data_IF_311104206122
#
_entry.id   IF_311104206122
#
_cell.length_a   1.000
_cell.length_b   1.000
_cell.length_c   1.000
_cell.angle_alpha   90.00
_cell.angle_beta   90.00
_cell.angle_gamma   90.00
#
_symmetry.space_group_name_H-M   'P 1'
#
loop_
_entity.id
_entity.type
_entity.pdbx_description
1 polymer ?
#
# COMPACT_ATOMS: atom_id res chain seq x y z
N UNK A 1 -8.79 -12.87 -7.74
CA UNK A 1 -8.31 -13.19 -8.32
C UNK A 1 -7.05 -12.81 -8.71
N UNK A 2 -6.32 -13.37 -9.60
CA UNK A 2 -4.87 -13.19 -10.09
C UNK A 2 -4.43 -12.69 -11.30
N UNK A 3 -6.05 -13.24 -12.25
CA UNK A 3 -6.01 -12.64 -13.92
C UNK A 3 -7.21 -13.19 -13.94
N UNK A 4 -7.87 -12.58 -15.33
CA UNK A 4 -9.07 -12.37 -16.13
C UNK A 4 -9.02 -13.01 -17.01
N UNK A 5 -10.01 -14.40 -17.45
CA UNK A 5 -9.89 -14.40 -18.82
C UNK A 5 -10.99 -14.16 -19.86
N UNK A 6 -10.60 -13.12 -20.84
CA UNK A 6 -11.30 -12.32 -21.49
C UNK A 6 -12.54 -13.21 -22.10
N UNK A 7 -12.07 -14.60 -22.79
CA UNK A 7 -12.92 -15.09 -23.78
C UNK A 7 -14.42 -15.81 -22.88
N UNK A 8 -14.03 -15.72 -21.33
CA UNK A 8 -15.26 -16.54 -20.82
C UNK A 8 -15.78 -14.90 -20.01
N UNK A 9 -15.10 -13.73 -19.38
CA UNK A 9 -15.38 -13.25 -18.78
C UNK A 9 -15.51 -13.52 -16.91
N UNK A 10 -14.43 -13.87 -16.86
CA UNK A 10 -14.32 -14.56 -15.44
C UNK A 10 -12.81 -14.30 -15.11
N UNK A 11 -13.18 -14.29 -13.77
CA UNK A 11 -11.89 -13.50 -12.95
C UNK A 11 -11.32 -15.34 -12.35
N UNK A 12 -9.66 -15.42 -12.21
CA UNK A 12 -9.29 -16.74 -11.50
C UNK A 12 -8.13 -16.62 -10.87
N UNK A 13 -7.97 -17.45 -10.01
CA UNK A 13 -6.87 -17.35 -9.22
C UNK A 13 -5.41 -18.48 -9.31
N UNK A 14 -4.44 -18.10 -9.85
CA UNK A 14 -3.24 -18.94 -10.24
C UNK A 14 -3.62 -19.85 -9.14
N UNK A 15 -3.51 -19.68 -8.07
CA UNK A 15 -3.05 -20.76 -6.84
C UNK A 15 -1.53 -20.45 -6.03
N UNK A 16 -1.00 -19.28 -6.77
CA UNK A 16 0.42 -19.11 -6.65
C UNK A 16 0.07 -17.67 -5.50
N UNK A 17 -0.45 -16.98 -5.46
CA UNK A 17 -0.43 -15.76 -4.93
C UNK A 17 -1.91 -14.82 -4.60
N UNK A 18 -2.49 -14.04 -3.65
CA UNK A 18 -3.10 -13.00 -4.05
C UNK A 18 -2.91 -11.54 -4.45
N UNK A 19 -3.02 -10.74 -5.38
CA UNK A 19 -2.86 -9.96 -5.31
C UNK A 19 -3.07 -8.71 -4.62
N UNK A 20 -2.78 -8.28 -3.38
CA UNK A 20 -3.13 -7.04 -2.47
C UNK A 20 -2.57 -5.93 -2.73
N UNK A 21 -1.60 -5.49 -3.81
CA UNK A 21 -1.42 -4.79 -4.71
C UNK A 21 -2.06 -4.14 -5.74
N UNK A 22 -2.72 -4.89 -6.64
CA UNK A 22 -3.85 -4.71 -7.77
C UNK A 22 -5.14 -4.42 -7.02
N UNK A 23 -5.51 -5.03 -5.76
CA UNK A 23 -6.45 -4.58 -4.74
C UNK A 23 -6.61 -2.78 -4.90
N UNK A 24 -5.38 -2.99 -3.95
CA UNK A 24 -5.05 -1.51 -3.46
C UNK A 24 -4.95 0.04 -4.95
N UNK A 25 -4.65 -0.76 -5.96
CA UNK A 25 -4.37 0.37 -6.99
C UNK A 25 -6.15 0.49 -7.71
N UNK A 26 -6.24 -0.69 -7.69
CA UNK A 26 -8.09 -0.83 -8.02
C UNK A 26 -8.81 -0.06 -7.33
N UNK A 27 -8.63 -0.05 -6.05
CA UNK A 27 -9.54 0.77 -4.97
C UNK A 27 -9.39 2.23 -5.38
N UNK A 28 -8.15 2.76 -5.66
CA UNK A 28 -8.39 4.04 -5.52
C UNK A 28 -8.83 4.44 -6.76
N UNK A 29 -8.42 4.20 -7.90
CA UNK A 29 -8.98 4.21 -8.99
C UNK A 29 -10.19 3.98 -9.05
N UNK A 30 -11.13 2.92 -8.26
CA UNK A 30 -12.46 3.19 -8.28
C UNK A 30 -12.88 4.51 -7.29
N UNK A 31 -12.18 4.72 -6.31
CA UNK A 31 -12.73 5.79 -5.28
C UNK A 31 -12.53 7.18 -6.18
N UNK A 32 -11.79 7.36 -6.69
CA UNK A 32 -11.49 8.65 -7.18
C UNK A 32 -12.50 8.97 -8.32
N UNK A 33 -12.85 7.63 -9.30
CA UNK A 33 -14.09 7.44 -10.12
C UNK A 33 -15.44 7.88 -9.76
N UNK A 34 -15.68 7.30 -8.11
CA UNK A 34 -16.60 8.23 -7.73
C UNK A 34 -16.66 9.22 -7.19
N UNK A 35 -15.63 10.07 -6.78
CA UNK A 35 -14.92 11.62 -6.72
C UNK A 35 -15.91 12.53 -7.71
N UNK A 36 -15.21 12.09 -8.55
CA UNK A 36 -15.56 12.54 -10.50
C UNK A 36 -16.92 12.44 -10.90
N UNK A 37 -17.42 11.20 -10.79
CA UNK A 37 -19.08 11.14 -11.52
C UNK A 37 -19.82 10.85 -10.77
N UNK A 38 -19.93 10.56 -9.29
CA UNK A 38 -20.34 10.59 -8.36
C UNK A 38 -21.57 9.29 -8.58
N UNK A 39 -20.88 8.15 -9.23
CA UNK A 39 -21.83 6.61 -9.38
C UNK A 39 -21.36 5.66 -8.76
N UNK A 40 -22.39 5.51 -7.41
CA UNK A 40 -22.29 4.60 -6.31
C UNK A 40 -21.77 3.00 -6.96
N UNK A 41 -21.75 2.64 -8.09
CA UNK A 41 -20.66 1.68 -8.62
C UNK A 41 -19.35 1.86 -8.25
N UNK A 42 -18.54 2.81 -7.96
CA UNK A 42 -17.39 3.07 -8.24
C UNK A 42 -16.81 2.85 -6.55
N UNK A 43 -17.81 3.67 -5.82
CA UNK A 43 -17.51 3.18 -4.31
C UNK A 43 -17.80 2.17 -3.93
N UNK A 44 -19.08 1.12 -4.62
CA UNK A 44 -19.01 -0.30 -4.30
C UNK A 44 -17.81 -1.07 -4.64
N UNK A 45 -17.15 -0.65 -5.96
CA UNK A 45 -16.01 -1.70 -5.57
C UNK A 45 -15.03 -0.88 -4.74
N UNK A 46 -14.56 -0.09 -4.53
CA UNK A 46 -13.78 0.12 -3.82
C UNK A 46 -13.70 -0.33 -2.58
N UNK A 47 -15.31 -0.14 -2.24
CA UNK A 47 -15.73 -1.15 -0.83
C UNK A 47 -14.78 -2.50 -0.61
N UNK A 48 -15.26 -3.15 -2.08
CA UNK A 48 -14.87 -4.24 -2.16
C UNK A 48 -13.72 -4.64 -1.98
N UNK A 49 -12.75 -4.23 -2.66
CA UNK A 49 -11.36 -4.27 -2.63
C UNK A 49 -10.81 -3.56 -1.49
N UNK A 50 -10.92 -2.93 -0.99
CA UNK A 50 -10.79 -2.54 0.83
C UNK A 50 -11.19 -3.72 1.61
N UNK A 51 -12.45 -4.20 1.20
CA UNK A 51 -12.66 -5.52 2.37
C UNK A 51 -11.69 -6.49 1.93
N UNK A 52 -11.02 -6.60 0.83
CA UNK A 52 -10.45 -7.85 0.71
C UNK A 52 -8.74 -7.46 1.41
N UNK A 53 -8.13 -5.99 1.54
CA UNK A 53 -7.10 -5.64 1.86
C UNK A 53 -7.78 -5.79 3.74
N UNK A 54 -9.09 -5.62 4.02
CA UNK A 54 -9.09 -5.39 5.71
C UNK A 54 -8.65 -6.67 5.98
N UNK A 55 -9.80 -7.72 5.26
CA UNK A 55 -9.66 -9.09 6.13
C UNK A 55 -8.63 -10.02 5.47
N UNK A 56 -7.61 -9.70 5.05
CA UNK A 56 -6.13 -10.24 4.72
C UNK A 56 -5.32 -10.37 5.85
N UNK A 57 -4.83 -11.36 6.33
CA UNK A 57 -3.82 -11.87 7.29
C UNK A 57 -2.30 -10.62 7.30
N UNK A 58 -2.22 -9.81 8.68
CA UNK A 58 -1.66 -9.30 8.75
C UNK A 58 0.20 -9.79 8.38
N UNK A 59 -0.15 -11.78 8.34
CA UNK A 59 1.00 -11.97 8.42
C UNK A 59 1.91 -11.95 6.75
N UNK A 60 0.67 -12.09 5.95
CA UNK A 60 0.76 -12.30 4.69
C UNK A 60 1.32 -11.00 4.01
N UNK A 61 1.31 -10.13 4.92
CA UNK A 61 2.14 -8.65 4.32
C UNK A 61 1.63 -7.81 2.95
N UNK A 62 2.81 -7.46 1.96
CA UNK A 62 2.68 -7.40 0.87
C UNK A 62 3.73 -7.88 -0.20
N UNK A 63 3.64 -7.65 -1.59
CA UNK A 63 4.64 -7.85 -2.12
C UNK A 63 5.25 -6.56 -2.22
N UNK A 64 6.51 -5.98 -3.18
CA UNK A 64 7.34 -4.65 -3.20
C UNK A 64 6.34 -4.17 -3.91
N UNK A 65 5.24 -4.11 -4.76
CA UNK A 65 4.57 -3.24 -5.76
C UNK A 65 4.25 -1.92 -5.07
N UNK A 66 4.26 -0.74 -6.01
CA UNK A 66 4.00 0.33 -5.79
C UNK A 66 2.77 1.21 -5.76
N UNK A 67 1.78 -0.15 -5.46
CA UNK A 67 0.27 0.11 -5.34
C UNK A 67 -0.28 -0.29 -4.04
N UNK A 68 0.10 -0.96 -3.40
CA UNK A 68 -0.38 -0.99 -1.75
C UNK A 68 -0.08 0.36 -0.82
N UNK A 69 0.67 1.82 -1.03
CA UNK A 69 0.77 2.67 -0.36
C UNK A 69 -0.57 3.06 -0.78
N UNK A 70 -1.56 3.45 -1.61
CA UNK A 70 -2.77 3.67 -2.60
C UNK A 70 -3.93 3.25 -1.37
N UNK A 71 -3.53 1.71 -1.04
CA UNK A 71 -5.02 1.04 0.05
C UNK A 71 -4.83 1.55 1.35
N UNK A 72 -3.53 1.96 1.69
CA UNK A 72 -3.18 2.43 2.85
C UNK A 72 -3.65 3.79 2.79
N UNK A 73 -3.38 4.57 2.22
CA UNK A 73 -3.88 5.98 1.86
C UNK A 73 -5.46 5.86 1.68
N UNK A 74 -6.23 4.79 1.18
CA UNK A 74 -7.63 5.10 1.39
C UNK A 74 -8.03 4.26 2.57
N UNK A 75 -7.33 3.94 3.33
CA UNK A 75 -7.97 3.07 4.51
C UNK A 75 -8.01 4.67 5.48
N UNK A 76 -6.96 5.69 5.52
CA UNK A 76 -6.94 6.53 6.37
C UNK A 76 -8.01 7.52 5.72
N UNK A 77 -8.19 7.64 4.49
CA UNK A 77 -9.28 9.06 4.23
C UNK A 77 -10.52 8.61 3.96
N UNK A 78 -10.65 7.04 3.80
CA UNK A 78 -12.27 6.95 3.92
C UNK A 78 -12.46 7.01 5.17
N UNK A 79 -11.51 6.54 6.43
CA UNK A 79 -12.28 6.28 7.77
C UNK A 79 -12.63 8.33 8.18
N UNK A 80 -11.74 9.03 7.35
CA UNK A 80 -11.90 10.68 7.86
C UNK A 80 -13.07 11.05 7.10
N UNK A 81 -13.22 10.71 5.46
CA UNK A 81 -14.52 11.58 4.83
C UNK A 81 -15.63 10.34 5.54
N UNK A 82 -15.94 8.95 4.91
CA UNK A 82 -16.82 8.10 5.41
C UNK A 82 -16.96 7.63 6.19
N UNK A 83 -16.62 7.81 7.58
CA UNK A 83 -16.86 7.06 8.99
C UNK A 83 -16.38 5.86 8.43
N UNK A 84 -15.69 4.82 7.63
CA UNK A 84 -15.27 3.63 7.61
C UNK A 84 -13.90 3.38 9.23
N UNK A 85 -14.45 2.30 9.47
CA UNK A 85 -12.93 1.78 10.12
C UNK A 85 -12.61 0.69 9.63
N UNK A 86 -11.14 0.85 8.29
CA UNK A 86 -10.27 0.19 8.29
C UNK A 86 -8.94 0.30 9.20
N UNK A 87 -8.36 -0.66 8.72
CA UNK A 87 -6.89 -1.14 9.72
C UNK A 87 -5.93 -0.24 9.31
N UNK A 88 -6.24 1.27 9.78
CA UNK A 88 -4.81 1.81 9.10
C UNK A 88 -3.69 1.56 9.40
N UNK A 89 -2.81 1.39 10.88
CA UNK A 89 -1.71 0.34 11.13
C UNK A 89 -1.21 -0.53 10.25
N UNK A 90 -2.51 -1.32 10.14
CA UNK A 90 -1.87 -2.82 9.10
C UNK A 90 -1.40 -2.41 8.10
N UNK A 91 -2.52 -2.04 7.42
CA UNK A 91 -1.75 -1.34 6.09
C UNK A 91 -0.30 -0.63 5.67
N UNK A 92 -0.17 0.33 6.76
CA UNK A 92 0.85 1.47 6.95
C UNK A 92 1.73 0.15 6.77
N UNK A 93 1.51 -0.60 7.94
CA UNK A 93 2.90 -1.46 8.47
C UNK A 93 3.36 -2.15 7.04
N UNK A 94 2.36 -2.76 6.28
CA UNK A 94 2.65 -3.30 5.23
C UNK A 94 3.94 -2.42 4.68
N UNK A 95 3.36 -1.05 4.17
CA UNK A 95 4.30 -0.33 3.04
C UNK A 95 6.15 -0.08 4.05
N UNK A 96 5.81 -0.13 5.40
CA UNK A 96 7.02 0.02 5.95
C UNK A 96 7.80 -1.54 6.76
N UNK A 97 6.99 -2.19 7.15
CA UNK A 97 7.61 -3.37 7.67
C UNK A 97 7.99 -4.50 6.28
N UNK A 98 9.58 -4.36 6.14
CA UNK A 98 9.96 -4.88 4.84
C UNK A 98 10.22 -6.88 5.69
N UNK A 99 9.62 -7.00 6.82
CA UNK A 99 9.95 -8.45 7.34
C UNK A 99 8.82 -9.56 7.19
N UNK A 100 7.63 -8.95 7.36
CA UNK A 100 6.46 -9.58 7.32
C UNK A 100 5.80 -9.45 5.85
N UNK A 101 6.50 -10.16 4.84
CA UNK A 101 6.02 -9.88 3.50
C UNK A 101 5.97 -11.87 3.04
N UNK A 102 5.19 -12.08 2.09
CA UNK A 102 5.38 -13.54 1.80
C UNK A 102 6.84 -13.23 0.91
N UNK A 103 7.18 -12.41 0.43
CA UNK A 103 8.60 -11.87 -0.16
C UNK A 103 9.59 -11.18 1.00
N UNK A 104 9.54 -12.01 1.69
CA UNK A 104 10.89 -11.47 3.19
C UNK A 104 11.76 -10.68 2.49
N UNK A 105 11.30 -9.57 3.45
CA UNK A 105 12.26 -8.38 3.58
C UNK A 105 11.71 -7.51 2.77
N UNK A 106 10.86 -7.46 1.87
CA UNK A 106 9.99 -6.22 0.93
C UNK A 106 9.46 -5.42 1.75
N UNK A 107 9.66 -3.71 1.68
CA UNK A 107 9.38 -2.97 2.20
C UNK A 107 10.16 -1.30 2.20
N UNK A 108 9.50 -0.25 3.36
CA UNK A 108 10.34 0.54 3.21
C UNK A 108 11.59 0.31 4.40
N UNK A 109 12.92 0.78 4.36
CA UNK A 109 14.03 -0.06 5.19
C UNK A 109 14.03 0.99 5.96
N UNK A 110 13.98 1.06 7.70
CA UNK A 110 13.82 1.78 8.74
C UNK A 110 15.41 2.03 8.88
N UNK A 111 16.06 1.29 8.99
CA UNK A 111 17.21 0.82 9.51
C UNK A 111 18.69 0.94 8.57
N UNK A 112 19.73 0.44 9.13
CA UNK A 112 20.84 0.19 8.45
C UNK A 112 20.91 -0.64 7.46
N UNK A 113 21.88 -0.55 6.27
CA UNK A 113 22.25 -1.73 5.46
C UNK A 113 23.34 -1.90 5.19
N UNK A 114 24.08 -2.69 6.10
CA UNK A 114 25.57 -2.85 6.71
C UNK A 114 25.71 -1.62 7.06
N UNK A 115 27.18 -0.84 6.47
CA UNK A 115 28.04 0.39 6.81
C UNK A 115 26.46 1.63 6.17
N UNK A 116 25.97 1.68 5.27
CA UNK A 116 25.02 2.50 4.90
C UNK A 116 23.64 2.73 5.58
N UNK A 117 23.48 4.08 5.77
CA UNK A 117 22.28 4.62 5.98
C UNK A 117 21.51 4.80 5.10
N UNK A 118 20.12 3.65 4.87
CA UNK A 118 19.28 3.81 3.94
C UNK A 118 17.95 3.42 4.98
N UNK A 119 17.64 4.51 5.58
CA UNK A 119 16.61 4.84 6.35
C UNK A 119 15.67 5.64 5.35
N UNK A 120 14.30 4.35 5.27
CA UNK A 120 13.39 5.39 4.37
C UNK A 120 13.26 4.82 2.78
N UNK A 121 14.43 4.00 1.81
CA UNK A 121 14.30 3.15 0.79
C UNK A 121 13.55 2.31 0.82
N UNK A 122 13.10 1.95 0.22
CA UNK A 122 12.09 0.67 -0.55
C UNK A 122 13.33 -0.66 -0.53
N UNK A 123 13.21 -1.28 -0.62
CA UNK A 123 14.13 -2.27 -0.81
C UNK A 123 13.85 -3.72 -0.84
N UNK A 124 14.87 -4.70 -1.16
CA UNK A 124 14.86 -5.89 -0.23
C UNK A 124 16.21 -6.12 0.94
N UNK A 125 15.53 -6.21 2.20
CA UNK A 125 16.67 -6.07 3.28
C UNK A 125 16.96 -7.57 3.21
N UNK A 126 16.66 -8.84 3.19
CA UNK A 126 17.11 -10.28 3.63
C UNK A 126 18.04 -10.31 2.94
N UNK A 127 18.19 -10.21 1.61
CA UNK A 127 19.49 -10.73 0.86
C UNK A 127 20.71 -8.79 0.62
N UNK A 128 20.09 -8.03 0.83
CA UNK A 128 20.80 -6.86 0.90
C UNK A 128 21.50 -6.60 -0.64
N UNK A 129 20.50 -6.70 -1.38
CA UNK A 129 20.44 -7.05 -2.97
C UNK A 129 20.77 -4.99 -3.32
N UNK A 130 19.36 -4.28 -2.97
CA UNK A 130 19.50 -3.36 -3.66
C UNK A 130 17.89 -2.24 -2.98
N UNK A 131 18.24 -1.77 -2.71
CA UNK A 131 17.28 -0.24 -2.48
C UNK A 131 16.80 0.86 -3.93
N UNK A 132 15.36 1.19 -3.91
CA UNK A 132 15.25 2.11 -4.69
C UNK A 132 14.67 3.18 -4.47
N UNK A 133 15.25 4.10 -4.87
CA UNK A 133 14.68 5.58 -4.45
C UNK A 133 13.52 6.02 -5.81
N UNK A 134 13.47 5.53 -6.76
CA UNK A 134 12.89 5.53 -7.45
C UNK A 134 11.47 5.35 -7.51
N UNK A 135 11.10 3.96 -6.46
CA UNK A 135 9.73 3.78 -5.90
C UNK A 135 9.66 3.76 -4.93
N UNK A 136 10.79 4.69 -3.89
CA UNK A 136 10.15 5.61 -2.93
C UNK A 136 9.73 6.57 -2.81
N UNK A 137 9.70 7.07 -3.99
CA UNK A 137 9.44 8.27 -4.11
C UNK A 137 7.77 8.14 -4.99
N UNK A 138 7.77 7.18 -5.59
CA UNK A 138 6.48 6.64 -5.94
C UNK A 138 4.95 6.55 -4.70
N UNK A 139 6.00 5.55 -3.78
CA UNK A 139 5.75 5.51 -2.51
C UNK A 139 5.08 6.48 -1.86
N UNK A 140 5.91 7.77 -1.78
CA UNK A 140 6.09 8.66 -0.96
C UNK A 140 4.61 9.81 -1.24
N UNK A 141 4.72 9.68 -2.78
CA UNK A 141 3.39 10.44 -3.81
C UNK A 141 1.71 9.92 -3.18
N UNK A 142 1.43 8.82 -2.42
CA UNK A 142 0.55 8.24 -2.11
C UNK A 142 0.38 8.09 -0.41
N UNK A 143 1.75 7.89 0.22
CA UNK A 143 1.55 8.22 1.88
C UNK A 143 1.74 9.37 2.35
N UNK A 144 2.19 10.29 2.11
CA UNK A 144 2.85 12.16 2.58
C UNK A 144 1.08 12.19 2.42
N UNK A 145 -0.15 12.49 1.67
CA UNK A 145 -1.15 13.10 1.42
C UNK A 145 -2.12 12.67 3.27
N UNK A 146 -1.93 11.33 3.23
CA UNK A 146 -2.79 10.69 4.76
C UNK A 146 -2.47 11.38 5.79
N UNK A 147 -1.32 12.20 6.29
CA UNK A 147 -1.25 13.38 7.02
C UNK A 147 -2.41 14.85 6.94
N UNK A 148 -2.96 14.74 6.12
CA UNK A 148 -4.35 15.47 5.73
C UNK A 148 -5.86 15.02 6.24
N UNK A 149 -5.51 13.78 6.30
CA UNK A 149 -6.57 13.04 7.12
C UNK A 149 -6.59 12.57 8.26
N UNK A 150 -4.91 12.35 8.72
CA UNK A 150 -5.15 12.09 9.86
C UNK A 150 -3.56 12.46 10.20
N UNK A 151 -3.44 13.44 10.91
CA UNK A 151 -2.64 14.16 11.61
C UNK A 151 -1.51 13.42 12.29
N UNK A 152 -2.00 12.58 13.02
CA UNK A 152 -1.43 11.68 14.17
C UNK A 152 0.40 11.48 13.01
N UNK A 153 -0.18 10.95 11.96
CA UNK A 153 1.14 10.48 11.31
C UNK A 153 2.43 11.58 10.59
N UNK A 154 1.65 12.75 10.88
CA UNK A 154 2.78 13.78 10.32
C UNK A 154 3.60 13.94 10.76
N UNK A 155 4.73 13.37 12.18
CA UNK A 155 5.98 13.11 12.72
C UNK A 155 6.83 11.88 11.97
N UNK A 156 5.91 11.13 11.89
CA UNK A 156 6.76 9.77 11.22
C UNK A 156 6.54 9.86 9.36
N UNK A 157 5.42 10.33 8.71
CA UNK A 157 6.07 10.80 7.66
C UNK A 157 6.69 12.11 7.35
N UNK A 158 6.93 13.36 8.33
CA UNK A 158 7.75 14.10 8.05
C UNK A 158 9.58 13.51 8.19
N UNK A 159 9.97 12.92 9.51
CA UNK A 159 11.03 11.91 9.16
C UNK A 159 11.57 11.24 8.09
N UNK A 160 10.81 10.36 7.58
CA UNK A 160 10.74 9.74 6.73
C UNK A 160 10.84 10.28 5.63
N UNK A 161 10.68 11.28 5.19
CA UNK A 161 10.58 12.53 3.96
C UNK A 161 12.09 13.65 4.29
N UNK A 162 12.45 13.59 5.52
CA UNK A 162 13.46 14.17 5.60
C UNK A 162 14.75 13.35 5.51
N UNK A 163 14.64 11.81 5.69
CA UNK A 163 15.92 10.90 4.98
C UNK A 163 15.99 10.29 4.44
N UNK A 164 14.54 10.55 3.12
CA UNK A 164 14.81 10.57 1.70
C UNK A 164 15.32 11.67 1.26
N UNK A 165 15.31 12.72 2.06
CA UNK A 165 16.35 13.98 1.39
C UNK A 165 17.81 13.75 1.88
N UNK A 166 18.61 13.34 2.13
CA UNK A 166 19.26 13.18 2.52
C UNK A 166 20.55 12.06 1.73
#
# INVERSE_FOLDING_TARGET
FTAFNFKNRKGYYNKVWREPDAAAGLAWLQYISWIKYGDKKYLNATRQCMAFLQNRPQKEGTFYEIMMPYGAYLAVRMNAELGTAYDELKMLNWCFDGNNSDRDGWGVMCERWNKYDVHGLVGQKKDEQYAFAMNTFSQAAALVPIVKYNPAYASTIGKWMLNLAN
#
